data_IF_608026436080
#
_entry.id   IF_608026436080
#
_cell.length_a   1.000
_cell.length_b   1.000
_cell.length_c   1.000
_cell.angle_alpha   90.00
_cell.angle_beta   90.00
_cell.angle_gamma   90.00
#
_symmetry.space_group_name_H-M   'P 1'
#
loop_
_entity.id
_entity.type
_entity.pdbx_description
1 polymer ?
#
# COMPACT_ATOMS: atom_id res chain seq x y z
N UNK A 1 11.93 -4.08 -20.73
CA UNK A 1 12.33 -3.76 -20.04
C UNK A 1 12.97 -4.62 -18.74
N UNK A 2 14.18 -4.70 -18.19
CA UNK A 2 14.26 -5.71 -17.56
C UNK A 2 14.69 -5.61 -16.45
N UNK A 3 13.96 -6.16 -15.29
CA UNK A 3 13.98 -6.09 -13.80
C UNK A 3 14.60 -7.16 -12.91
N UNK A 4 14.89 -8.76 -13.86
CA UNK A 4 14.96 -9.58 -13.42
C UNK A 4 16.12 -9.36 -12.14
N UNK A 5 16.03 -10.08 -11.01
CA UNK A 5 16.66 -9.70 -10.35
C UNK A 5 16.95 -9.03 -8.72
N UNK A 6 15.87 -7.89 -9.66
CA UNK A 6 15.88 -6.38 -8.54
C UNK A 6 14.94 -7.08 -7.24
N UNK A 7 15.02 -6.17 -6.41
CA UNK A 7 14.29 -5.82 -5.10
C UNK A 7 13.42 -4.96 -5.16
N UNK A 8 12.06 -5.66 -4.66
CA UNK A 8 11.09 -4.16 -4.28
C UNK A 8 10.88 -4.01 -3.38
N UNK A 9 10.89 -2.71 -2.62
CA UNK A 9 11.21 -2.83 -1.29
C UNK A 9 10.88 -1.14 -1.04
N UNK A 10 10.75 -0.64 -1.96
CA UNK A 10 10.18 1.17 -1.94
C UNK A 10 9.91 1.21 -3.48
N UNK A 11 8.97 2.41 -3.76
CA UNK A 11 8.84 2.90 -5.28
C UNK A 11 10.24 3.80 -5.45
N UNK A 12 11.03 4.22 -4.13
CA UNK A 12 12.27 5.00 -4.20
C UNK A 12 13.20 4.67 -5.57
N UNK A 13 13.39 3.39 -5.33
CA UNK A 13 14.10 2.80 -6.23
C UNK A 13 14.19 2.96 -7.55
N UNK A 14 13.37 3.00 -8.02
CA UNK A 14 12.03 2.95 -9.52
C UNK A 14 12.09 3.95 -10.00
N UNK A 15 12.22 3.98 -11.29
CA UNK A 15 11.87 5.39 -12.33
C UNK A 15 10.47 5.26 -12.38
N UNK A 16 9.90 6.30 -12.97
CA UNK A 16 8.69 6.38 -13.44
C UNK A 16 8.37 5.54 -14.77
N UNK A 17 9.50 5.77 -15.71
CA UNK A 17 8.91 4.21 -16.63
C UNK A 17 8.67 3.26 -15.99
N UNK A 18 9.90 2.22 -15.26
CA UNK A 18 9.57 1.52 -14.41
C UNK A 18 8.48 1.31 -13.91
N UNK A 19 8.08 1.76 -13.37
CA UNK A 19 6.58 1.80 -12.63
C UNK A 19 5.32 1.91 -13.51
N UNK A 20 5.58 2.32 -14.44
CA UNK A 20 4.63 1.93 -15.78
C UNK A 20 4.45 1.47 -16.01
N UNK A 21 5.84 0.56 -16.42
CA UNK A 21 6.09 -0.70 -16.89
C UNK A 21 5.26 -2.14 -15.69
N UNK A 22 5.46 -2.04 -14.67
CA UNK A 22 4.79 -2.37 -14.22
C UNK A 22 3.28 -2.57 -14.09
N UNK A 23 2.82 -1.34 -14.19
CA UNK A 23 1.36 -1.43 -14.50
C UNK A 23 0.93 -1.68 -15.78
N UNK A 24 1.49 -1.87 -16.59
CA UNK A 24 1.00 -1.74 -18.25
C UNK A 24 0.85 -3.77 -17.70
N UNK A 25 2.39 -4.20 -17.35
CA UNK A 25 2.54 -5.66 -16.87
C UNK A 25 0.99 -5.91 -16.09
N UNK A 26 0.80 -5.40 -15.16
CA UNK A 26 -0.41 -6.24 -14.23
C UNK A 26 -1.95 -6.06 -14.90
N UNK A 27 -1.88 -4.84 -15.55
CA UNK A 27 -3.11 -4.45 -16.66
C UNK A 27 -3.25 -5.50 -17.58
N UNK A 28 -1.81 -6.04 -17.88
CA UNK A 28 -2.18 -6.98 -18.87
C UNK A 28 -2.58 -8.83 -18.43
N UNK A 29 -1.68 -8.45 -17.13
CA UNK A 29 -2.30 -10.15 -16.66
C UNK A 29 -3.59 -10.17 -16.32
N UNK A 30 -4.18 -8.92 -15.26
CA UNK A 30 -5.27 -9.23 -15.24
C UNK A 30 -6.57 -9.13 -16.03
N UNK A 31 -6.42 -8.77 -17.56
CA UNK A 31 -6.68 -9.22 -18.24
C UNK A 31 -6.94 -10.56 -19.11
N UNK A 32 -5.56 -11.04 -18.95
CA UNK A 32 -5.55 -12.15 -19.12
C UNK A 32 -6.45 -13.00 -18.31
N UNK A 33 -6.15 -13.01 -16.98
CA UNK A 33 -6.68 -13.88 -16.20
C UNK A 33 -8.45 -13.50 -16.05
N UNK A 34 -9.02 -12.42 -16.40
CA UNK A 34 -10.47 -12.18 -17.08
C UNK A 34 -10.78 -13.31 -18.18
N UNK A 35 -10.00 -13.48 -19.17
CA UNK A 35 -10.27 -13.96 -20.08
C UNK A 35 -9.90 -15.29 -20.23
N UNK A 36 -9.62 -15.98 -18.45
CA UNK A 36 -9.08 -17.09 -18.33
C UNK A 36 -7.84 -18.03 -18.92
N UNK A 37 -7.06 -17.06 -19.73
CA UNK A 37 -6.21 -17.37 -19.87
C UNK A 37 -4.52 -17.22 -19.09
N UNK A 38 -4.31 -18.87 -19.08
CA UNK A 38 -3.04 -19.41 -18.11
C UNK A 38 -1.70 -18.36 -18.64
N UNK A 39 -1.32 -17.95 -17.40
CA UNK A 39 0.13 -17.89 -17.48
C UNK A 39 1.20 -18.31 -16.54
N UNK A 40 1.39 -19.65 -16.37
CA UNK A 40 1.93 -20.31 -16.02
C UNK A 40 3.74 -20.05 -16.14
N UNK A 41 4.30 -18.68 -16.61
CA UNK A 41 5.69 -19.10 -16.59
C UNK A 41 6.32 -19.44 -16.00
N UNK A 42 6.20 -19.35 -14.44
CA UNK A 42 7.05 -19.25 -13.93
C UNK A 42 7.42 -20.52 -12.86
N UNK A 43 6.93 -22.12 -13.40
CA UNK A 43 6.38 -23.33 -13.24
C UNK A 43 7.31 -23.94 -12.88
N UNK A 44 7.49 -24.34 -11.49
CA UNK A 44 8.46 -24.89 -10.93
C UNK A 44 9.11 -24.29 -9.64
N UNK A 45 8.86 -22.93 -10.14
CA UNK A 45 9.57 -21.80 -8.84
C UNK A 45 8.72 -21.86 -8.08
N UNK A 46 9.61 -21.50 -6.55
CA UNK A 46 8.74 -21.18 -5.57
C UNK A 46 9.08 -20.05 -4.65
N UNK A 47 8.04 -19.58 -3.51
CA UNK A 47 8.20 -18.33 -3.06
C UNK A 47 8.21 -18.33 -1.30
N UNK A 48 9.06 -17.91 -0.94
CA UNK A 48 8.86 -17.62 0.70
C UNK A 48 7.63 -16.47 1.01
N UNK A 49 6.64 -16.52 2.08
CA UNK A 49 6.18 -15.53 2.54
C UNK A 49 6.27 -15.56 4.11
N UNK A 50 7.06 -14.67 4.36
CA UNK A 50 7.67 -14.12 5.65
C UNK A 50 6.10 -13.68 6.09
N UNK A 51 5.31 -13.05 7.49
CA UNK A 51 4.75 -12.43 8.01
C UNK A 51 4.77 -12.35 9.03
N UNK A 52 5.41 -11.41 9.69
CA UNK A 52 5.77 -10.98 11.32
C UNK A 52 4.26 -10.01 11.51
N UNK A 53 3.67 -9.23 10.58
CA UNK A 53 2.13 -8.57 11.07
C UNK A 53 1.26 -9.78 10.12
N UNK A 54 -0.13 -10.22 10.60
CA UNK A 54 -0.72 -10.62 9.93
C UNK A 54 -1.66 -9.71 9.05
N UNK A 55 -1.95 -10.75 7.82
CA UNK A 55 -3.12 -9.86 6.76
C UNK A 55 -3.57 -10.60 5.61
N UNK A 56 -4.70 -11.01 5.37
CA UNK A 56 -5.25 -11.28 4.83
C UNK A 56 -5.32 -11.21 3.52
N UNK A 57 -5.54 -10.05 3.29
CA UNK A 57 -5.27 -9.50 1.68
C UNK A 57 -3.90 -9.30 0.97
N UNK A 58 -2.98 -9.40 1.54
CA UNK A 58 -1.28 -9.61 1.08
C UNK A 58 -0.79 -10.84 0.88
N UNK A 59 -1.64 -11.92 2.45
CA UNK A 59 -1.10 -12.94 1.89
C UNK A 59 -2.18 -13.59 0.71
N UNK A 60 -3.61 -13.55 0.68
CA UNK A 60 -3.98 -14.04 -0.61
C UNK A 60 -3.55 -13.63 -1.98
N UNK A 61 -3.04 -12.26 -1.73
CA UNK A 61 -2.46 -11.45 -2.84
C UNK A 61 -1.43 -12.34 -3.26
N UNK A 62 -0.79 -12.26 -2.72
CA UNK A 62 0.63 -13.50 -2.67
C UNK A 62 0.47 -14.41 -3.45
N UNK A 63 -0.31 -15.57 -2.55
CA UNK A 63 -0.50 -16.86 -2.63
C UNK A 63 -1.29 -17.22 -3.55
N UNK A 64 -1.99 -16.03 -4.23
CA UNK A 64 -2.79 -16.13 -5.83
C UNK A 64 -2.27 -16.24 -6.82
N UNK A 65 -1.37 -15.00 -6.74
CA UNK A 65 -0.26 -14.11 -7.54
C UNK A 65 0.85 -15.09 -7.98
N UNK A 66 0.96 -15.99 -7.19
CA UNK A 66 2.36 -17.47 -7.08
C UNK A 66 1.80 -18.16 -7.70
N UNK A 67 0.71 -18.97 -7.64
CA UNK A 67 -0.11 -19.93 -8.16
C UNK A 67 -0.58 -19.44 -9.66
N UNK A 68 -1.15 -18.50 -10.01
CA UNK A 68 -1.87 -17.98 -11.47
C UNK A 68 -0.27 -18.16 -11.87
N UNK A 69 1.09 -17.63 -11.30
CA UNK A 69 2.37 -17.90 -12.38
C UNK A 69 2.89 -19.10 -12.57
N UNK A 70 2.15 -20.60 -11.62
CA UNK A 70 2.81 -21.63 -11.77
C UNK A 70 4.19 -22.01 -10.59
N UNK A 71 4.02 -21.06 -9.57
CA UNK A 71 4.54 -21.09 -8.82
C UNK A 71 4.22 -21.93 -7.37
N UNK A 72 5.00 -22.47 -6.53
CA UNK A 72 4.84 -22.68 -5.12
C UNK A 72 5.08 -21.66 -4.70
N UNK A 73 4.29 -21.76 -3.17
CA UNK A 73 3.93 -20.39 -2.03
C UNK A 73 4.15 -21.14 -0.61
N UNK A 74 5.42 -20.71 0.19
CA UNK A 74 5.14 -21.42 1.70
C UNK A 74 4.82 -20.18 2.82
N UNK A 75 4.06 -20.14 3.49
CA UNK A 75 3.66 -18.83 4.22
C UNK A 75 4.34 -19.39 5.58
N UNK A 76 5.20 -18.26 6.21
CA UNK A 76 5.46 -18.58 7.52
C UNK A 76 4.89 -17.60 8.49
N UNK A 77 4.30 -17.97 9.00
CA UNK A 77 3.27 -17.04 10.06
C UNK A 77 4.37 -16.53 11.73
N UNK A 78 3.98 -15.92 12.23
CA UNK A 78 4.83 -15.43 12.88
C UNK A 78 4.83 -16.36 14.45
N UNK A 79 4.20 -17.23 14.43
CA UNK A 79 4.46 -18.12 15.15
C UNK A 79 5.46 -19.49 14.97
N UNK A 80 5.22 -19.72 13.09
CA UNK A 80 5.84 -20.58 12.71
C UNK A 80 7.46 -20.20 12.61
N UNK A 81 7.72 -19.02 12.91
CA UNK A 81 9.30 -18.52 12.14
C UNK A 81 9.93 -17.89 13.43
N UNK A 82 11.15 -18.46 13.04
CA UNK A 82 12.71 -18.51 14.05
C UNK A 82 13.28 -16.67 13.81
N UNK A 83 12.78 -16.05 12.52
CA UNK A 83 13.34 -14.66 12.17
C UNK A 83 13.49 -13.95 13.33
N UNK A 84 14.66 -13.22 13.71
CA UNK A 84 14.83 -12.29 14.50
C UNK A 84 14.46 -12.59 16.26
N UNK A 85 14.47 -14.39 16.53
CA UNK A 85 14.37 -14.71 17.32
C UNK A 85 15.69 -15.70 18.25
N UNK A 86 15.47 -16.86 17.58
CA UNK A 86 16.81 -17.68 17.49
C UNK A 86 17.57 -18.13 16.17
N UNK A 87 17.12 -17.00 15.15
CA UNK A 87 18.46 -16.94 13.77
C UNK A 87 17.95 -15.27 13.92
N UNK A 88 19.03 -14.97 13.14
CA UNK A 88 19.50 -13.71 12.78
C UNK A 88 18.62 -13.60 11.45
N UNK A 89 18.42 -12.27 11.25
CA UNK A 89 17.66 -12.07 9.68
C UNK A 89 18.55 -12.41 8.51
N UNK A 90 20.16 -12.18 8.61
CA UNK A 90 20.70 -12.42 7.36
C UNK A 90 21.33 -14.16 7.39
N UNK A 91 20.96 -14.67 8.49
CA UNK A 91 21.24 -16.09 8.12
C UNK A 91 19.63 -16.72 7.69
N UNK A 92 18.69 -16.28 8.13
CA UNK A 92 17.33 -16.71 7.84
C UNK A 92 17.47 -16.37 5.94
N UNK A 93 17.72 -14.96 5.75
CA UNK A 93 18.17 -14.76 4.36
C UNK A 93 18.66 -15.89 3.84
N UNK A 94 19.41 -16.43 3.74
CA UNK A 94 20.85 -17.26 3.55
C UNK A 94 20.09 -18.47 3.31
N UNK A 95 19.65 -18.74 4.13
CA UNK A 95 18.65 -19.92 4.18
C UNK A 95 18.04 -19.95 3.03
N UNK A 96 16.61 -19.31 3.13
CA UNK A 96 15.61 -19.11 2.32
C UNK A 96 15.73 -18.92 0.75
N UNK A 97 16.85 -17.86 0.59
CA UNK A 97 17.57 -17.82 -0.57
C UNK A 97 18.32 -18.74 -1.35
N UNK A 98 18.65 -20.07 -0.45
CA UNK A 98 18.71 -21.51 -1.27
C UNK A 98 17.89 -22.36 -1.42
N UNK A 99 16.69 -22.09 -1.24
CA UNK A 99 15.13 -22.70 -0.94
C UNK A 99 14.33 -22.40 -2.25
N UNK A 100 14.58 -21.08 -2.28
CA UNK A 100 13.18 -20.15 -2.41
C UNK A 100 13.71 -19.22 -3.73
N UNK A 101 12.98 -18.92 -5.14
CA UNK A 101 13.70 -18.07 -6.33
C UNK A 101 13.04 -16.52 -5.89
N UNK A 102 12.06 -16.25 -4.66
CA UNK A 102 11.84 -14.92 -4.22
C UNK A 102 11.52 -14.74 -2.78
N UNK A 103 11.60 -14.15 -1.68
CA UNK A 103 10.98 -14.04 -0.47
C UNK A 103 9.72 -12.50 -0.46
N UNK A 104 8.97 -13.13 0.25
CA UNK A 104 8.06 -11.70 0.94
C UNK A 104 8.40 -11.02 2.21
N UNK A 105 8.38 -10.17 2.89
CA UNK A 105 8.46 -9.40 3.82
C UNK A 105 7.30 -8.74 4.45
N UNK A 106 6.08 -9.01 5.36
CA UNK A 106 5.69 -8.57 6.09
C UNK A 106 5.88 -8.25 7.25
N UNK A 107 5.85 -6.97 7.75
CA UNK A 107 6.33 -6.79 9.50
C UNK A 107 6.90 -5.33 9.55
N UNK A 108 7.36 -5.20 10.56
CA UNK A 108 7.93 -3.85 10.99
C UNK A 108 9.13 -2.95 10.06
N UNK A 109 10.39 -3.06 10.86
CA UNK A 109 11.21 -1.97 10.24
C UNK A 109 11.41 -2.14 8.74
N UNK A 110 11.72 -1.41 8.10
CA UNK A 110 12.55 -0.84 6.91
C UNK A 110 13.68 -1.84 7.02
N UNK A 111 14.50 -1.45 7.65
CA UNK A 111 15.63 -2.27 8.38
C UNK A 111 16.12 -3.58 8.18
N UNK A 112 14.42 -4.23 8.56
CA UNK A 112 14.87 -5.71 7.90
C UNK A 112 14.68 -6.22 6.60
N UNK A 113 13.87 -5.59 6.31
CA UNK A 113 13.17 -6.42 4.64
C UNK A 113 14.74 -5.81 3.97
N UNK A 114 15.49 -4.38 4.13
CA UNK A 114 16.59 -4.29 3.58
C UNK A 114 17.41 -5.27 3.86
N UNK A 115 17.71 -5.82 4.97
CA UNK A 115 18.96 -6.82 5.46
C UNK A 115 18.45 -7.87 4.57
N UNK A 116 17.02 -8.91 5.08
CA UNK A 116 16.65 -9.97 3.97
C UNK A 116 17.29 -9.68 2.48
N UNK A 117 16.99 -8.29 1.60
CA UNK A 117 17.60 -7.91 0.24
C UNK A 117 19.01 -8.22 0.35
N UNK A 118 19.42 -7.72 1.35
CA UNK A 118 21.21 -7.39 1.21
C UNK A 118 22.11 -9.16 1.18
N UNK A 119 20.79 -10.18 1.86
CA UNK A 119 21.92 -11.33 1.57
C UNK A 119 20.77 -12.52 1.37
N UNK A 120 19.42 -12.38 1.13
CA UNK A 120 19.39 -13.27 0.23
C UNK A 120 19.59 -14.42 -0.92
N UNK A 121 20.62 -13.33 -2.32
CA UNK A 121 20.89 -13.83 -3.06
C UNK A 121 19.40 -13.95 -4.28
N UNK A 122 18.38 -13.65 -3.82
CA UNK A 122 17.22 -13.66 -4.69
C UNK A 122 16.36 -12.49 -4.70
N UNK A 123 15.34 -12.16 -5.43
CA UNK A 123 14.47 -10.96 -5.00
C UNK A 123 13.39 -11.11 -3.95
N UNK A 124 13.79 -9.82 -3.30
CA UNK A 124 13.04 -9.68 -1.65
C UNK A 124 11.88 -8.40 -2.24
N UNK A 125 10.96 -8.67 -1.89
CA UNK A 125 9.51 -7.74 -2.21
C UNK A 125 8.73 -7.40 -0.92
N UNK A 126 9.15 -6.32 -0.61
CA UNK A 126 7.88 -5.79 0.50
C UNK A 126 7.24 -5.82 0.31
N UNK A 127 6.26 -6.58 1.59
CA UNK A 127 4.88 -7.02 1.64
C UNK A 127 4.11 -5.71 2.35
N UNK A 128 4.78 -4.99 3.18
CA UNK A 128 4.54 -3.97 4.06
C UNK A 128 5.62 -3.80 5.37
N UNK A 129 5.98 -2.46 5.66
CA UNK A 129 6.59 -2.50 7.04
C UNK A 129 6.18 -0.88 7.81
N UNK A 130 6.47 -0.64 8.67
CA UNK A 130 6.30 0.63 9.18
C UNK A 130 6.27 1.90 8.54
N UNK A 131 7.43 2.00 7.74
CA UNK A 131 7.33 3.16 6.76
C UNK A 131 7.25 3.17 6.06
N UNK A 132 7.20 2.25 4.89
CA UNK A 132 6.60 1.79 3.67
C UNK A 132 5.72 0.78 3.06
N UNK A 133 4.80 0.61 2.22
CA UNK A 133 4.19 0.10 1.82
C UNK A 133 3.52 -0.18 -0.04
N UNK A 134 5.05 -0.32 -0.52
CA UNK A 134 4.96 -0.13 -1.78
C UNK A 134 4.39 -1.21 -2.93
N UNK A 135 3.74 -2.17 -2.56
CA UNK A 135 2.95 -3.19 -3.23
C UNK A 135 1.46 -2.30 -2.98
N UNK A 136 1.07 -1.78 -2.07
CA UNK A 136 -0.28 -1.37 -2.24
C UNK A 136 -0.43 0.10 -2.92
N UNK A 137 1.12 0.51 -3.68
CA UNK A 137 1.19 1.83 -4.05
C UNK A 137 0.52 1.64 -5.56
N UNK A 138 1.35 0.07 -6.10
CA UNK A 138 0.98 -0.31 -7.06
C UNK A 138 -0.15 -0.64 -7.40
N UNK A 139 -0.88 -0.82 -6.15
CA UNK A 139 -2.78 -1.19 -6.86
C UNK A 139 -3.08 0.17 -6.95
N UNK A 140 -2.92 0.97 -5.54
CA UNK A 140 -3.65 2.30 -5.95
C UNK A 140 -3.31 3.16 -7.20
N UNK A 141 -2.26 3.13 -8.08
CA UNK A 141 -1.52 3.72 -9.12
C UNK A 141 -2.53 2.98 -10.14
N UNK A 142 -2.58 1.97 -10.14
CA UNK A 142 -3.45 0.89 -11.50
C UNK A 142 -4.85 1.09 -11.19
N UNK A 143 -5.40 1.14 -9.54
CA UNK A 143 -7.12 1.69 -9.78
C UNK A 143 -7.46 3.45 -9.77
N UNK A 144 -6.19 4.10 -9.27
CA UNK A 144 -6.70 5.36 -10.06
C UNK A 144 -6.68 5.79 -12.21
N UNK A 145 -5.45 5.25 -11.80
CA UNK A 145 -5.41 4.72 -14.00
C UNK A 145 -6.36 4.14 -14.77
N UNK A 146 -7.44 3.25 -14.15
CA UNK A 146 -8.19 2.51 -14.52
C UNK A 146 -9.41 3.08 -14.79
N UNK A 147 -9.85 4.10 -13.46
CA UNK A 147 -11.22 4.99 -13.43
C UNK A 147 -11.03 6.19 -14.04
N UNK A 148 -9.62 7.28 -13.61
CA UNK A 148 -9.79 8.38 -14.27
C UNK A 148 -8.93 8.66 -15.60
N UNK A 149 -8.12 7.62 -16.28
CA UNK A 149 -7.24 7.21 -17.68
C UNK A 149 -6.28 7.53 -17.61
N UNK A 150 -5.98 8.17 -16.39
CA UNK A 150 -4.20 9.19 -16.41
C UNK A 150 -3.84 9.03 -14.97
N UNK A 151 -2.57 9.24 -14.53
CA UNK A 151 -1.93 9.51 -13.36
C UNK A 151 -1.50 10.63 -13.19
N UNK A 152 -0.45 11.77 -14.42
CA UNK A 152 -0.15 12.96 -14.14
C UNK A 152 -0.88 13.75 -14.41
N UNK A 153 -1.18 15.15 -13.33
CA UNK A 153 -1.68 15.57 -12.42
C UNK A 153 -3.08 15.11 -12.00
N UNK A 154 -2.98 14.26 -11.52
CA UNK A 154 -3.70 13.74 -10.88
C UNK A 154 -3.88 14.20 -9.29
N UNK A 155 -4.83 14.60 -8.49
CA UNK A 155 -4.56 15.78 -7.04
C UNK A 155 -5.01 14.10 -6.25
N UNK A 156 -4.11 13.88 -5.43
CA UNK A 156 -4.61 13.12 -4.91
C UNK A 156 -4.47 13.58 -3.01
N UNK A 157 -5.50 13.53 -2.46
CA UNK A 157 -5.40 14.08 -1.07
C UNK A 157 -5.76 12.85 -0.11
N UNK A 158 -4.66 12.58 0.98
CA UNK A 158 -4.33 12.11 2.01
C UNK A 158 -5.15 12.06 3.48
N UNK A 159 -6.05 12.09 3.58
CA UNK A 159 -6.77 12.61 5.02
C UNK A 159 -6.28 11.39 6.30
N UNK A 160 -5.76 12.13 7.23
CA UNK A 160 -5.64 11.56 8.54
C UNK A 160 -4.05 11.10 8.48
N UNK A 161 -3.50 10.57 9.57
CA UNK A 161 -1.85 9.95 9.77
C UNK A 161 -1.17 10.04 8.75
N UNK A 162 -0.44 11.03 8.57
CA UNK A 162 0.37 10.64 7.13
C UNK A 162 1.66 10.71 7.64
N UNK A 163 2.43 10.08 8.84
CA UNK A 163 3.49 9.75 9.83
C UNK A 163 4.00 8.20 8.90
N UNK A 164 3.37 7.30 8.89
CA UNK A 164 3.27 6.12 8.55
C UNK A 164 3.58 5.41 6.89
N UNK A 165 3.89 4.69 6.88
CA UNK A 165 3.91 3.50 5.83
C UNK A 165 2.38 4.23 4.59
N UNK A 166 1.10 4.22 5.06
CA UNK A 166 0.66 4.89 3.68
C UNK A 166 0.93 6.25 3.44
N UNK A 167 0.62 7.40 3.95
CA UNK A 167 1.28 8.60 3.95
C UNK A 167 2.44 8.92 3.27
N UNK A 168 3.70 7.83 3.91
CA UNK A 168 4.71 8.32 3.21
C UNK A 168 4.64 7.43 1.76
N UNK A 169 4.40 5.87 1.45
CA UNK A 169 4.48 5.57 0.32
C UNK A 169 3.69 6.26 -0.90
N UNK A 170 2.34 6.94 -0.49
CA UNK A 170 1.63 7.77 -1.08
C UNK A 170 1.99 9.02 -1.85
N UNK A 171 2.97 9.52 -0.68
CA UNK A 171 3.78 10.90 -0.95
C UNK A 171 4.74 10.11 -1.55
N UNK A 172 5.51 9.55 -1.82
CA UNK A 172 6.64 8.51 -2.88
C UNK A 172 6.45 8.80 -4.34
N UNK A 173 5.04 7.76 -4.07
CA UNK A 173 4.27 7.41 -5.29
C UNK A 173 4.11 8.54 -6.21
N UNK A 174 3.30 9.73 -5.61
CA UNK A 174 2.82 10.45 -6.30
C UNK A 174 3.97 11.46 -7.08
N UNK A 175 5.19 11.26 -5.99
CA UNK A 175 6.21 12.44 -6.23
C UNK A 175 7.08 11.69 -7.63
N UNK A 176 7.00 10.38 -7.57
CA UNK A 176 7.26 9.53 -9.10
C UNK A 176 6.67 9.68 -10.16
N UNK A 177 5.42 9.96 -10.01
CA UNK A 177 4.00 9.37 -11.22
C UNK A 177 3.92 11.16 -11.86
N UNK A 178 4.72 12.49 -11.29
CA UNK A 178 3.62 13.26 -11.56
C UNK A 178 2.59 13.79 -11.01
N UNK A 179 1.98 13.26 -9.72
CA UNK A 179 0.44 13.68 -9.01
C UNK A 179 1.01 14.92 -7.85
N UNK A 180 -0.21 15.47 -7.91
CA UNK A 180 -0.35 16.36 -6.78
C UNK A 180 -0.55 15.46 -5.21
N UNK A 181 0.30 15.20 -4.56
CA UNK A 181 0.63 15.25 -3.28
C UNK A 181 -0.49 15.88 -2.00
N UNK A 182 -1.27 15.92 -1.63
CA UNK A 182 -1.49 16.86 -0.71
C UNK A 182 -1.95 15.90 0.92
N UNK A 183 -1.27 15.93 1.98
CA UNK A 183 -1.14 15.70 2.97
C UNK A 183 -2.40 16.58 4.30
N UNK A 184 -3.17 16.08 4.53
CA UNK A 184 -4.49 16.59 5.47
C UNK A 184 -4.49 16.23 6.42
N UNK A 185 -3.87 17.01 7.40
CA UNK A 185 -3.52 16.64 8.89
C UNK A 185 -3.47 17.22 9.79
N UNK A 186 -3.84 17.41 11.35
CA UNK A 186 -3.00 18.49 12.24
C UNK A 186 -1.72 18.28 12.24
N UNK A 187 -0.97 19.27 12.38
CA UNK A 187 0.71 19.46 11.52
C UNK A 187 1.57 18.55 12.61
N UNK A 188 1.05 17.80 13.60
CA UNK A 188 1.62 16.67 14.23
C UNK A 188 1.28 15.45 13.81
N UNK A 189 0.78 15.22 12.73
CA UNK A 189 0.23 14.45 11.86
C UNK A 189 1.43 14.16 10.61
N UNK A 190 2.19 15.03 10.14
CA UNK A 190 2.85 15.15 8.69
C UNK A 190 3.41 14.28 8.64
N UNK A 191 4.18 13.90 7.52
CA UNK A 191 5.18 13.32 7.13
C UNK A 191 6.60 13.80 7.71
N UNK A 192 7.75 12.74 7.70
CA UNK A 192 8.80 13.38 8.28
C UNK A 192 9.34 14.42 7.45
N UNK A 193 9.99 15.50 8.09
CA UNK A 193 10.62 16.35 6.83
C UNK A 193 11.90 16.18 5.93
N UNK A 194 12.60 14.84 6.09
CA UNK A 194 13.68 14.54 5.42
C UNK A 194 12.99 13.80 4.23
N UNK A 195 12.08 12.81 4.31
CA UNK A 195 10.74 12.56 3.70
C UNK A 195 10.49 13.48 2.79
N UNK A 196 9.71 14.58 3.04
CA UNK A 196 9.48 15.59 2.43
C UNK A 196 9.93 16.02 1.25
N UNK A 197 11.49 16.49 2.26
CA UNK A 197 12.37 16.85 1.40
C UNK A 197 13.11 16.18 -0.07
N UNK A 198 12.71 14.92 0.38
CA UNK A 198 13.10 13.83 -0.37
C UNK A 198 12.48 13.62 -2.08
N UNK A 199 10.82 13.40 -1.41
CA UNK A 199 9.82 13.64 -2.29
C UNK A 199 9.77 14.78 -3.07
N UNK A 200 10.29 15.98 -2.49
CA UNK A 200 10.49 16.99 -3.44
C UNK A 200 11.07 17.25 -4.56
N UNK A 201 12.38 16.80 -4.22
CA UNK A 201 13.34 16.09 -4.99
C UNK A 201 13.23 15.55 -6.62
N UNK A 202 11.85 14.23 -6.06
CA UNK A 202 11.34 13.64 -6.98
C UNK A 202 10.12 14.32 -7.97
N UNK A 203 9.47 15.21 -7.57
CA UNK A 203 8.67 16.16 -7.54
C UNK A 203 9.17 16.90 -8.82
N UNK A 204 10.32 17.65 -8.21
CA UNK A 204 10.80 18.78 -9.30
C UNK A 204 11.40 17.75 -11.01
N UNK A 205 11.58 16.52 -10.95
CA UNK A 205 11.69 15.75 -12.05
C UNK A 205 10.60 15.79 -12.68
N UNK A 206 9.50 15.11 -12.02
CA UNK A 206 8.53 14.36 -12.25
C UNK A 206 7.15 15.92 -12.83
N UNK A 207 7.05 16.91 -12.29
CA UNK A 207 6.48 17.71 -12.34
C UNK A 207 5.23 17.78 -11.42
N UNK A 208 5.35 16.54 -10.82
CA UNK A 208 4.24 16.59 -9.00
C UNK A 208 4.00 18.15 -8.15
N UNK A 209 3.59 18.02 -7.29
CA UNK A 209 3.34 19.04 -6.17
C UNK A 209 3.28 18.16 -4.82
N UNK A 210 4.12 18.23 -3.93
CA UNK A 210 3.84 18.44 -2.23
C UNK A 210 3.03 18.98 -1.45
N UNK A 211 1.98 18.66 -0.95
CA UNK A 211 1.18 19.96 -0.34
C UNK A 211 1.04 19.62 1.47
N UNK A 212 1.08 20.47 2.23
CA UNK A 212 0.59 19.36 3.91
C UNK A 212 0.03 20.65 4.07
N UNK A 213 -1.50 20.71 4.73
CA UNK A 213 -2.08 21.54 5.20
C UNK A 213 -3.23 20.89 6.19
N UNK A 214 -3.63 21.54 7.55
CA UNK A 214 -4.50 21.58 8.58
C UNK A 214 -5.98 21.73 7.20
N UNK A 215 -6.15 22.54 6.43
CA UNK A 215 -7.44 22.90 6.10
C UNK A 215 -7.78 21.88 5.14
N UNK A 216 -8.92 21.08 5.79
CA UNK A 216 -9.51 20.15 4.79
C UNK A 216 -9.90 20.46 3.57
N UNK A 217 -10.93 21.96 3.44
CA UNK A 217 -11.66 22.55 2.56
C UNK A 217 -10.56 22.72 1.15
N UNK A 218 -9.60 23.77 1.80
CA UNK A 218 -8.47 23.74 1.05
C UNK A 218 -8.05 22.39 0.64
N UNK A 219 -7.77 21.67 1.42
CA UNK A 219 -7.54 20.58 0.26
C UNK A 219 -8.12 19.67 -0.36
N UNK A 220 -9.22 19.35 -0.18
CA UNK A 220 -10.43 18.78 -0.80
C UNK A 220 -10.93 19.64 -2.04
N UNK A 221 -10.70 20.61 -2.21
CA UNK A 221 -10.74 21.07 -3.68
C UNK A 221 -10.27 20.83 -4.78
N UNK A 222 -10.69 20.42 -5.72
CA UNK A 222 -10.46 20.38 -7.15
C UNK A 222 -9.67 18.70 -7.15
N UNK A 223 -10.30 17.82 -5.65
CA UNK A 223 -9.31 16.53 -5.96
C UNK A 223 -10.03 15.39 -6.61
N UNK A 224 -9.00 15.11 -7.06
CA UNK A 224 -9.46 13.66 -8.28
C UNK A 224 -9.47 12.56 -7.16
N UNK A 225 -9.01 12.13 -6.44
CA UNK A 225 -8.63 11.42 -5.86
C UNK A 225 -8.57 11.96 -3.84
N UNK A 226 -9.45 10.82 -3.19
CA UNK A 226 -9.31 11.19 -1.72
C UNK A 226 -8.93 9.90 -1.29
N UNK A 227 -8.30 9.48 -0.11
CA UNK A 227 -7.51 8.39 0.44
C UNK A 227 -6.98 8.35 2.11
N UNK A 228 -7.49 7.21 2.20
CA UNK A 228 -7.65 7.34 4.06
C UNK A 228 -7.51 6.17 4.81
N UNK A 229 -6.58 6.05 5.69
CA UNK A 229 -6.23 4.46 6.79
C UNK A 229 -6.43 4.63 8.00
N UNK A 230 -7.23 3.69 8.88
CA UNK A 230 -7.17 3.82 10.07
C UNK A 230 -6.48 4.68 10.86
N UNK A 231 -6.94 5.41 11.62
CA UNK A 231 -6.48 6.15 12.81
C UNK A 231 -5.29 5.35 13.91
N UNK A 232 -5.64 4.57 14.08
CA UNK A 232 -4.55 3.64 14.95
C UNK A 232 -4.16 2.70 14.34
N UNK A 233 -2.74 2.17 13.52
CA UNK A 233 -2.55 1.14 13.20
C UNK A 233 -2.08 -0.35 14.04
N UNK A 234 -2.02 -0.86 13.45
CA UNK A 234 -1.55 -2.55 13.97
C UNK A 234 -0.27 -2.85 15.13
N UNK A 235 -0.51 -2.99 16.35
CA UNK A 235 0.71 -3.16 17.29
C UNK A 235 0.65 -1.41 17.85
N UNK A 236 0.33 -0.33 17.54
CA UNK A 236 0.19 0.73 18.22
C UNK A 236 -0.54 0.24 19.80
N UNK A 237 -0.21 1.05 20.77
CA UNK A 237 -0.90 1.46 22.11
C UNK A 237 -2.48 1.71 22.15
N UNK A 238 -2.56 0.27 23.16
CA UNK A 238 -4.93 1.11 23.38
C UNK A 238 -4.92 2.73 23.84
N UNK A 239 -3.41 3.33 24.51
CA UNK A 239 -3.97 4.58 24.89
C UNK A 239 -4.02 5.48 23.59
N UNK A 240 -3.31 5.61 22.74
CA UNK A 240 -3.58 6.23 21.43
C UNK A 240 -4.56 6.63 20.95
N UNK A 241 -5.58 5.67 20.71
CA UNK A 241 -7.01 5.86 20.58
C UNK A 241 -7.80 6.94 21.12
N UNK A 242 -7.67 7.43 22.23
CA UNK A 242 -8.43 8.53 22.76
C UNK A 242 -8.04 9.55 21.93
N UNK A 243 -6.71 10.16 21.85
CA UNK A 243 -6.17 11.39 21.22
C UNK A 243 -6.08 11.38 19.78
N UNK A 244 -6.10 10.17 18.73
CA UNK A 244 -6.18 9.75 17.82
C UNK A 244 -7.69 10.74 17.20
N UNK A 245 -8.94 9.75 17.87
CA UNK A 245 -10.14 10.37 17.86
C UNK A 245 -10.47 11.79 17.89
N UNK A 246 -9.87 12.02 18.95
CA UNK A 246 -10.13 13.99 18.59
C UNK A 246 -9.60 14.60 17.88
N UNK A 247 -8.29 13.85 17.41
CA UNK A 247 -7.72 15.16 16.66
C UNK A 247 -7.90 14.71 15.12
N UNK A 248 -8.52 13.47 15.05
CA UNK A 248 -8.30 12.67 13.42
C UNK A 248 -10.11 13.30 12.93
N UNK A 249 -11.26 13.26 14.11
CA UNK A 249 -12.39 13.28 13.89
C UNK A 249 -12.62 14.85 12.59
N UNK A 250 -12.27 15.66 12.70
CA UNK A 250 -12.01 16.74 12.23
C UNK A 250 -11.90 16.38 10.89
N UNK A 251 -11.19 15.44 10.22
CA UNK A 251 -10.12 14.75 9.33
C UNK A 251 -10.71 13.46 8.75
N UNK A 252 -11.85 13.45 9.40
CA UNK A 252 -12.70 12.03 9.00
C UNK A 252 -13.22 12.42 7.55
N UNK A 253 -13.61 11.22 6.41
CA UNK A 253 -13.89 11.52 4.98
C UNK A 253 -15.35 11.34 5.16
N UNK A 254 -16.14 12.54 4.71
CA UNK A 254 -17.53 12.53 4.94
C UNK A 254 -18.19 12.65 3.86
N UNK A 255 -19.57 12.58 3.02
CA UNK A 255 -20.14 13.13 2.59
C UNK A 255 -19.79 14.45 2.17
N UNK A 256 -19.90 15.31 2.54
CA UNK A 256 -19.64 16.49 2.16
C UNK A 256 -17.89 16.68 1.92
N UNK A 257 -17.22 16.28 2.52
CA UNK A 257 -15.53 16.00 1.95
C UNK A 257 -15.84 15.51 0.37
N UNK A 258 -16.69 14.56 0.64
CA UNK A 258 -16.52 13.79 -1.45
C UNK A 258 -17.16 14.95 -2.18
N UNK A 259 -18.46 15.72 -1.52
CA UNK A 259 -19.02 16.79 -2.64
C UNK A 259 -17.80 17.93 -2.86
N UNK A 260 -17.49 18.23 -2.04
CA UNK A 260 -16.34 19.60 -2.25
C UNK A 260 -15.15 19.06 -2.78
N UNK A 261 -15.01 17.83 -3.08
CA UNK A 261 -14.01 17.47 -4.26
C UNK A 261 -14.00 17.22 -5.37
N UNK A 262 -15.74 16.82 -5.19
CA UNK A 262 -16.43 16.83 -6.60
C UNK A 262 -16.73 15.30 -6.95
N UNK A 263 -17.95 15.35 -7.76
CA UNK A 263 -18.53 13.74 -8.62
C UNK A 263 -17.75 12.90 -9.05
N UNK A 264 -16.48 13.60 -9.97
CA UNK A 264 -15.59 12.68 -10.99
C UNK A 264 -14.62 12.15 -9.25
N UNK A 265 -14.83 12.27 -8.18
CA UNK A 265 -13.84 12.43 -7.34
C UNK A 265 -13.83 10.78 -7.04
N UNK A 266 -12.54 10.08 -6.93
CA UNK A 266 -12.84 8.73 -6.36
C UNK A 266 -12.20 8.50 -4.94
N UNK A 267 -12.61 7.69 -4.15
CA UNK A 267 -12.29 7.37 -2.85
C UNK A 267 -11.76 5.67 -2.54
N UNK A 268 -10.67 5.95 -2.03
CA UNK A 268 -9.35 4.84 -1.69
C UNK A 268 -9.42 4.64 -0.57
N UNK A 269 -9.06 3.26 0.05
CA UNK A 269 -8.61 2.52 1.38
C UNK A 269 -8.38 1.52 1.13
N UNK A 270 -6.90 1.58 2.00
CA UNK A 270 -6.40 -0.02 1.88
C UNK A 270 -6.65 -1.31 2.62
N UNK A 271 -7.69 -1.10 3.26
CA UNK A 271 -8.39 -1.76 4.49
C UNK A 271 -8.06 -2.30 5.33
N UNK A 272 -8.25 -3.33 6.24
CA UNK A 272 -9.94 -2.97 6.80
C UNK A 272 -9.83 -1.30 7.19
N UNK A 273 -11.46 -1.17 7.10
CA UNK A 273 -11.79 -0.23 7.35
C UNK A 273 -12.87 -0.22 8.54
N UNK A 274 -12.59 1.18 9.61
CA UNK A 274 -13.82 1.52 10.36
C UNK A 274 -14.91 2.59 10.44
N UNK A 275 -15.82 1.79 8.67
CA UNK A 275 -16.97 2.25 8.75
C UNK A 275 -18.39 1.86 9.24
N UNK A 276 -18.21 0.97 10.12
CA UNK A 276 -19.58 0.95 10.74
C UNK A 276 -19.18 -0.08 11.98
N UNK A 277 -20.30 -0.57 12.71
CA UNK A 277 -20.17 -1.52 13.82
C UNK A 277 -20.22 -3.00 13.38
N UNK A 278 -19.89 -3.37 12.77
CA UNK A 278 -19.75 -5.09 12.42
C UNK A 278 -18.82 -5.84 12.57
N UNK A 279 -17.54 -5.21 12.76
CA UNK A 279 -16.07 -5.84 13.58
C UNK A 279 -16.30 -5.68 14.96
N UNK A 280 -15.63 -7.16 15.48
CA UNK A 280 -14.88 -6.78 17.13
C UNK A 280 -14.55 -5.81 17.33
N UNK A 281 -14.06 -5.18 16.24
CA UNK A 281 -13.02 -3.91 17.12
C UNK A 281 -13.43 -2.56 16.79
N UNK A 282 -14.89 -2.77 15.64
CA UNK A 282 -15.75 -1.45 15.22
C UNK A 282 -16.54 -1.11 16.98
N UNK A 283 -17.22 -2.55 16.77
CA UNK A 283 -18.17 -2.64 18.48
C UNK A 283 -17.69 -2.32 19.29
N UNK A 284 -16.30 -2.70 19.72
CA UNK A 284 -15.16 -2.47 21.19
C UNK A 284 -15.47 -0.64 20.91
N UNK A 285 -14.90 -0.09 20.37
CA UNK A 285 -14.52 1.22 20.03
C UNK A 285 -15.77 2.01 19.87
N UNK A 286 -16.84 1.42 19.08
CA UNK A 286 -18.24 1.95 19.48
C UNK A 286 -18.46 1.94 21.02
N UNK A 287 -18.76 0.70 21.19
CA UNK A 287 -18.91 1.19 23.05
C UNK A 287 -17.96 2.26 24.23
N UNK A 288 -16.87 2.32 23.43
CA UNK A 288 -15.63 3.09 24.37
C UNK A 288 -15.99 4.45 24.09
N UNK A 289 -16.08 4.36 22.93
CA UNK A 289 -15.68 6.09 22.87
C UNK A 289 -16.91 6.57 21.83
N UNK A 290 -17.92 5.97 21.82
CA UNK A 290 -19.64 6.55 21.42
C UNK A 290 -19.53 6.84 20.19
N UNK A 291 -18.95 5.92 19.20
CA UNK A 291 -18.82 6.21 17.69
C UNK A 291 -19.42 5.16 16.79
N UNK A 292 -19.68 5.02 16.03
CA UNK A 292 -20.57 4.27 14.65
C UNK A 292 -19.37 3.96 13.46
N UNK A 293 -18.28 4.94 13.71
CA UNK A 293 -17.82 5.00 12.42
C UNK A 293 -16.45 6.21 12.62
N UNK A 294 -15.20 5.79 12.20
CA UNK A 294 -14.07 6.43 12.34
C UNK A 294 -13.40 7.04 11.24
N UNK A 295 -12.85 6.60 10.21
CA UNK A 295 -11.60 7.36 9.09
C UNK A 295 -12.44 8.30 8.37
N UNK A 296 -14.02 7.18 7.84
CA UNK A 296 -14.28 7.27 6.91
C UNK A 296 -16.22 6.92 7.29
N UNK A 297 -16.90 7.58 6.80
CA UNK A 297 -18.70 7.17 7.09
C UNK A 297 -19.17 5.64 5.99
N UNK A 298 -19.96 5.26 6.70
CA UNK A 298 -20.38 4.25 5.60
C UNK A 298 -21.18 4.91 4.67
N UNK A 299 -21.45 5.24 4.62
CA UNK A 299 -21.95 6.45 3.58
C UNK A 299 -20.58 6.47 2.09
N UNK A 300 -19.86 7.01 2.90
CA UNK A 300 -19.23 6.90 1.49
C UNK A 300 -18.39 5.88 1.34
N UNK A 301 -18.26 4.89 1.67
CA UNK A 301 -17.74 3.59 1.66
C UNK A 301 -18.55 2.87 0.82
N UNK A 302 -19.71 2.83 1.21
CA UNK A 302 -21.03 1.88 0.23
C UNK A 302 -20.88 2.87 -0.97
N UNK A 303 -20.43 4.40 -1.67
CA UNK A 303 -21.24 5.26 -1.95
C UNK A 303 -20.44 4.75 -3.56
N UNK A 304 -20.94 4.87 -4.51
CA UNK A 304 -20.57 4.77 -6.25
C UNK A 304 -19.18 5.54 -6.32
N UNK A 305 -18.66 6.30 -5.65
CA UNK A 305 -17.37 7.25 -5.39
C UNK A 305 -16.29 6.24 -4.88
N UNK A 306 -16.76 5.39 -4.34
CA UNK A 306 -15.82 4.44 -3.68
C UNK A 306 -15.50 3.26 -4.44
N UNK A 307 -13.86 2.94 -4.43
CA UNK A 307 -13.42 1.85 -5.30
C UNK A 307 -12.28 1.29 -4.80
N UNK A 308 -12.19 1.31 -3.54
CA UNK A 308 -11.75 0.35 -2.37
C UNK A 308 -11.43 -1.23 -2.77
N UNK A 309 -12.63 -2.20 -3.09
CA UNK A 309 -12.70 -3.45 -3.72
C UNK A 309 -11.78 -3.70 -5.32
N UNK A 310 -12.05 -2.41 -5.97
CA UNK A 310 -11.21 -2.88 -6.84
C UNK A 310 -9.78 -2.68 -6.71
N UNK A 311 -9.32 -1.05 -5.92
CA UNK A 311 -8.51 -1.45 -5.31
C UNK A 311 -7.84 -2.84 -4.34
N UNK A 312 -8.35 -3.40 -4.00
CA UNK A 312 -8.49 -4.55 -3.34
C UNK A 312 -7.75 -5.75 -4.32
N UNK A 313 -8.57 -5.98 -5.15
CA UNK A 313 -8.20 -6.49 -6.71
C UNK A 313 -7.11 -6.65 -6.79
N UNK A 314 -6.53 -5.07 -7.42
CA UNK A 314 -5.08 -4.56 -7.98
C UNK A 314 -4.21 -4.94 -6.84
N UNK A 315 -4.28 -5.05 -6.21
CA UNK A 315 -3.32 -5.94 -5.23
C UNK A 315 -2.69 -7.18 -5.77
N UNK A 316 -3.74 -8.00 -6.35
CA UNK A 316 -3.16 -9.51 -6.86
C UNK A 316 -2.26 -9.29 -8.37
N UNK A 317 -3.00 -8.16 -8.70
CA UNK A 317 -2.66 -7.92 -9.99
C UNK A 317 -0.96 -8.01 -9.96
N UNK A 318 -1.43 -6.54 -9.29
CA UNK A 318 0.48 -5.65 -9.46
C UNK A 318 1.72 -6.64 -8.75
N UNK A 319 1.04 -7.24 -7.46
CA UNK A 319 2.13 -8.26 -7.01
C UNK A 319 2.61 -9.43 -8.10
N UNK A 320 1.50 -10.00 -8.79
CA UNK A 320 1.76 -10.99 -10.45
C UNK A 320 2.95 -10.11 -10.95
N UNK A 321 3.07 -9.02 -11.23
CA UNK A 321 3.56 -8.31 -12.02
C UNK A 321 4.65 -8.37 -11.60
N UNK A 322 5.32 -7.87 -10.46
CA UNK A 322 6.65 -7.43 -9.39
C UNK A 322 7.12 -9.12 -9.42
N UNK A 323 6.20 -10.04 -9.22
CA UNK A 323 6.77 -11.35 -9.22
C UNK A 323 7.65 -11.82 -10.65
N UNK A 324 6.67 -11.65 -11.49
CA UNK A 324 6.67 -11.81 -13.07
C UNK A 324 7.79 -10.90 -13.50
N UNK A 325 8.17 -9.75 -13.49
CA UNK A 325 9.17 -8.68 -13.93
C UNK A 325 10.26 -9.34 -13.45
N UNK A 326 10.41 -9.77 -11.84
CA UNK A 326 11.56 -10.18 -11.20
C UNK A 326 12.55 -11.23 -11.07
N UNK A 327 11.45 -12.56 -11.66
CA UNK A 327 11.45 -13.65 -11.56
C UNK A 327 11.89 -14.21 -12.99
N UNK A 328 11.32 -13.59 -13.96
CA UNK A 328 11.38 -13.87 -15.76
C UNK A 328 13.16 -13.98 -16.27
N UNK A 329 13.04 -14.70 -16.93
CA UNK A 329 14.43 -15.00 -17.52
C UNK A 329 14.61 -14.21 -18.81
#
# INVERSE_FOLDING_TARGET
>A
MDLKGRHFLTLKDYTEEEITYLLDLAAELKEKKKKGILVDTLKGKNVALIFEKTSTRTRCAFEVAAHDLGMGSTYLDPSGSQIGKKESIADTARVLGRMYEGIEYRGFGQEIVEELAKYAGVPVWNGLTNEDHPTQMLADLLTIREHLGHLKGVKLVYMGDARYNMGNSLMIACAKMGMHFVACAPKKYFPDEALVKECQEFAAISGATITLTEDVAEAVKGADVVDTDVWVSMGEPDEVWTERIKDLTPYKVTKEVMDAAGPQAIFLHCLPSFHDLKTKIGKEMGERFGVSELEVTDEVFESSQSVVFDEAENRMHTIKAVMLATLSE
#
